data_IF_785205952876
#
_entry.id   IF_785205952876
#
_cell.length_a   1.000
_cell.length_b   1.000
_cell.length_c   1.000
_cell.angle_alpha   90.00
_cell.angle_beta   90.00
_cell.angle_gamma   90.00
#
_symmetry.space_group_name_H-M   'P 1'
#
loop_
_entity.id
_entity.type
_entity.pdbx_description
1 polymer ?
#
# COMPACT_ATOMS: atom_id res chain seq x y z
N UNK A 1 22.39 -45.14 -20.64
CA UNK A 1 22.15 -44.46 -19.11
C UNK A 1 22.25 -42.72 -18.91
N UNK A 2 23.46 -42.19 -19.22
CA UNK A 2 23.57 -41.12 -18.38
C UNK A 2 22.94 -39.91 -19.51
N UNK A 3 22.87 -40.16 -20.87
CA UNK A 3 22.02 -39.47 -21.65
C UNK A 3 20.49 -39.33 -21.24
N UNK A 4 19.61 -39.78 -20.58
CA UNK A 4 18.49 -40.10 -19.76
C UNK A 4 18.45 -38.83 -18.71
N UNK A 5 19.33 -38.92 -17.88
CA UNK A 5 19.13 -38.38 -16.84
C UNK A 5 19.71 -36.79 -16.73
N UNK A 6 20.99 -36.77 -17.98
CA UNK A 6 21.26 -34.71 -18.61
C UNK A 6 19.81 -33.74 -18.79
N UNK A 7 19.17 -35.12 -19.76
CA UNK A 7 17.91 -34.99 -20.00
C UNK A 7 16.53 -34.76 -19.03
N UNK A 8 16.98 -35.28 -18.47
CA UNK A 8 15.61 -35.28 -17.26
C UNK A 8 16.49 -34.35 -16.35
N UNK A 9 17.36 -33.66 -16.20
CA UNK A 9 17.66 -32.62 -15.15
C UNK A 9 17.32 -31.33 -16.30
N UNK A 10 18.02 -31.14 -17.62
CA UNK A 10 17.58 -30.19 -17.96
C UNK A 10 16.16 -29.93 -18.46
N UNK A 11 15.63 -30.70 -18.15
CA UNK A 11 13.62 -30.17 -18.43
C UNK A 11 13.23 -29.69 -17.11
N UNK A 12 13.75 -30.40 -16.00
CA UNK A 12 13.47 -30.03 -14.41
C UNK A 12 14.59 -28.20 -14.37
N UNK A 13 15.03 -28.34 -15.03
CA UNK A 13 16.01 -26.75 -14.72
C UNK A 13 14.98 -25.60 -15.90
N UNK A 14 14.26 -25.82 -16.88
CA UNK A 14 13.35 -25.19 -17.64
C UNK A 14 12.51 -24.65 -17.05
N UNK A 15 11.69 -26.11 -16.39
CA UNK A 15 10.44 -25.87 -15.56
C UNK A 15 10.75 -24.68 -14.78
N UNK A 16 12.16 -25.11 -13.82
CA UNK A 16 12.14 -24.50 -12.71
C UNK A 16 12.08 -22.81 -13.03
N UNK A 17 13.44 -22.39 -13.67
CA UNK A 17 12.98 -20.97 -14.52
C UNK A 17 12.44 -20.51 -14.73
N UNK A 18 10.87 -21.38 -15.28
CA UNK A 18 10.13 -20.71 -15.89
C UNK A 18 9.20 -20.37 -14.53
N UNK A 19 9.28 -21.00 -13.92
CA UNK A 19 8.14 -20.98 -12.28
C UNK A 19 8.86 -19.82 -11.72
N UNK A 20 9.96 -19.42 -11.76
CA UNK A 20 10.56 -18.65 -11.29
C UNK A 20 10.07 -17.02 -12.04
N UNK A 21 9.99 -17.09 -13.40
CA UNK A 21 9.69 -15.85 -13.96
C UNK A 21 8.39 -15.63 -14.06
N UNK A 22 7.36 -16.61 -13.76
CA UNK A 22 6.00 -16.44 -13.44
C UNK A 22 5.60 -15.66 -11.74
N UNK A 23 6.44 -16.55 -11.55
CA UNK A 23 6.25 -15.68 -9.78
C UNK A 23 6.74 -13.97 -9.94
N UNK A 24 8.02 -14.22 -10.14
CA UNK A 24 7.88 -12.81 -10.40
C UNK A 24 7.52 -11.53 -11.14
N UNK A 25 6.81 -12.38 -12.21
CA UNK A 25 5.91 -11.36 -13.40
C UNK A 25 4.61 -11.12 -12.43
N UNK A 26 4.14 -12.10 -11.27
CA UNK A 26 2.90 -12.10 -10.00
C UNK A 26 3.48 -11.04 -9.37
N UNK A 27 4.38 -11.27 -8.39
CA UNK A 27 4.48 -9.99 -7.72
C UNK A 27 4.92 -8.65 -8.22
N UNK A 28 5.50 -8.59 -9.72
CA UNK A 28 5.72 -7.10 -10.39
C UNK A 28 4.44 -6.73 -10.54
N UNK A 29 3.36 -7.42 -10.75
CA UNK A 29 1.88 -7.13 -11.20
C UNK A 29 1.34 -6.71 -10.24
N UNK A 30 1.22 -7.64 -9.40
CA UNK A 30 0.92 -6.88 -7.67
C UNK A 30 1.40 -5.53 -6.89
N UNK A 31 2.51 -5.76 -7.49
CA UNK A 31 3.20 -4.75 -6.61
C UNK A 31 2.69 -2.97 -7.22
N UNK A 32 2.79 -3.33 -9.16
CA UNK A 32 2.11 -2.54 -9.38
C UNK A 32 0.73 -2.25 -9.80
N UNK A 33 -0.27 -2.73 -9.79
CA UNK A 33 -1.69 -2.76 -9.52
C UNK A 33 -1.94 -2.19 -7.54
N UNK A 34 -1.37 -2.19 -7.11
CA UNK A 34 -1.09 -1.80 -5.26
C UNK A 34 -0.53 -0.28 -5.51
N UNK A 35 0.32 -0.13 -6.33
CA UNK A 35 0.88 1.12 -6.86
C UNK A 35 0.10 1.87 -7.16
N UNK A 36 -0.12 1.58 -8.65
CA UNK A 36 -1.38 2.21 -9.48
C UNK A 36 -2.36 2.64 -8.74
N UNK A 37 -3.22 1.95 -7.87
CA UNK A 37 -4.63 1.93 -7.23
C UNK A 37 -4.20 3.07 -5.83
N UNK A 38 -2.94 2.84 -5.09
CA UNK A 38 -2.29 3.82 -4.40
C UNK A 38 -2.32 5.82 -4.94
N UNK A 39 -2.00 5.52 -6.36
CA UNK A 39 -2.51 6.85 -6.99
C UNK A 39 -3.35 7.08 -7.00
N UNK A 40 -4.68 6.25 -7.55
CA UNK A 40 -6.01 6.54 -7.82
C UNK A 40 -6.86 6.70 -6.56
N UNK A 41 -6.33 6.47 -5.77
CA UNK A 41 -6.79 6.57 -4.05
C UNK A 41 -6.34 8.13 -3.69
N UNK A 42 -5.11 8.73 -3.89
CA UNK A 42 -4.66 10.17 -3.78
C UNK A 42 -5.74 11.00 -4.58
N UNK A 43 -5.67 10.64 -5.85
CA UNK A 43 -6.14 11.72 -7.12
C UNK A 43 -7.59 11.89 -7.01
N UNK A 44 -8.10 10.57 -6.48
CA UNK A 44 -10.19 10.58 -5.83
C UNK A 44 -10.14 11.65 -4.79
N UNK A 45 -9.17 11.17 -3.30
CA UNK A 45 -8.91 12.10 -2.45
C UNK A 45 -9.22 13.36 -2.64
N UNK A 46 -7.77 14.14 -3.35
CA UNK A 46 -8.18 15.50 -4.01
C UNK A 46 -8.88 15.92 -4.49
N UNK A 47 -9.43 14.98 -5.59
CA UNK A 47 -10.53 15.73 -6.31
C UNK A 47 -11.42 15.78 -5.14
N UNK A 48 -12.30 14.97 -4.12
CA UNK A 48 -13.86 15.07 -3.24
C UNK A 48 -12.81 16.58 -2.15
N UNK A 49 -11.72 16.68 -1.87
CA UNK A 49 -10.96 17.65 -1.14
C UNK A 49 -11.41 19.13 -1.80
N UNK A 50 -11.19 19.19 -3.39
CA UNK A 50 -11.11 20.10 -4.02
C UNK A 50 -12.83 20.36 -3.81
N UNK A 51 -13.44 19.38 -4.35
CA UNK A 51 -15.28 19.68 -4.34
C UNK A 51 -15.70 20.28 -3.14
N UNK A 52 -15.43 19.83 -1.78
CA UNK A 52 -16.19 19.84 -0.67
C UNK A 52 -15.56 21.59 -0.29
N UNK A 53 -14.39 21.62 -1.09
CA UNK A 53 -14.05 23.28 -1.09
C UNK A 53 -14.80 24.47 -1.31
N UNK A 54 -15.22 23.79 -3.01
CA UNK A 54 -16.18 24.74 -3.64
C UNK A 54 -17.09 24.86 -3.16
N UNK A 55 -18.12 23.69 -2.47
CA UNK A 55 -19.02 23.52 -1.62
C UNK A 55 -19.33 24.13 -1.16
N UNK A 56 -17.79 24.97 -0.17
CA UNK A 56 -18.38 25.67 1.17
C UNK A 56 -18.08 26.72 0.43
N UNK A 57 -16.92 27.29 -0.30
CA UNK A 57 -16.89 28.56 -1.14
C UNK A 57 -18.14 28.78 -1.30
N UNK A 58 -19.03 28.21 -2.03
CA UNK A 58 -20.53 28.45 -2.50
C UNK A 58 -21.47 28.84 -0.98
N UNK A 59 -21.64 27.83 -0.51
CA UNK A 59 -22.33 28.08 0.65
C UNK A 59 -21.96 29.50 1.60
N UNK A 60 -20.57 30.16 1.43
CA UNK A 60 -19.94 30.96 2.16
C UNK A 60 -19.87 32.52 1.44
N UNK A 61 -20.54 32.45 0.26
CA UNK A 61 -20.14 33.38 -0.86
C UNK A 61 -18.96 33.91 -0.71
N UNK A 62 -17.80 33.33 -0.64
CA UNK A 62 -16.62 33.52 -0.72
C UNK A 62 -15.28 32.48 -0.30
N UNK A 63 -14.54 32.70 -1.80
CA UNK A 63 -13.73 31.88 -1.75
C UNK A 63 -12.60 31.70 -1.07
N UNK A 64 -12.27 32.59 -0.32
CA UNK A 64 -10.95 32.55 0.85
C UNK A 64 -11.89 31.85 1.95
N UNK A 65 -12.87 32.17 2.22
CA UNK A 65 -13.82 31.54 3.59
C UNK A 65 -13.53 29.99 3.45
N UNK A 66 -14.10 29.25 2.07
CA UNK A 66 -14.09 28.26 1.83
C UNK A 66 -12.65 27.38 2.00
N UNK A 67 -11.13 28.05 0.92
CA UNK A 67 -10.51 27.53 1.23
C UNK A 67 -9.50 27.22 2.79
N UNK A 68 -9.83 28.61 3.00
CA UNK A 68 -9.35 28.70 4.39
C UNK A 68 -9.95 27.77 5.73
N UNK A 69 -11.47 27.33 5.36
CA UNK A 69 -11.86 26.17 6.48
C UNK A 69 -10.72 24.85 6.33
N UNK A 70 -10.99 24.35 5.10
CA UNK A 70 -10.56 23.16 4.47
C UNK A 70 -8.86 23.00 4.96
N UNK A 71 -7.65 24.35 4.77
CA UNK A 71 -6.99 24.28 5.39
C UNK A 71 -6.93 24.44 6.99
N UNK A 72 -7.75 24.77 7.54
CA UNK A 72 -7.23 24.73 8.91
C UNK A 72 -7.72 23.34 9.67
N UNK A 73 -8.71 22.38 8.92
CA UNK A 73 -9.13 20.98 8.95
C UNK A 73 -8.19 19.98 8.78
N UNK A 74 -7.44 20.29 7.56
CA UNK A 74 -6.16 19.77 7.31
C UNK A 74 -4.58 20.08 8.26
N UNK A 75 -4.75 21.51 8.82
CA UNK A 75 -3.71 21.64 9.44
C UNK A 75 -4.00 20.59 11.38
N UNK A 76 -4.89 20.50 11.24
CA UNK A 76 -6.05 20.05 12.89
C UNK A 76 -5.55 18.47 12.71
N UNK A 77 -5.63 17.99 11.54
CA UNK A 77 -5.48 16.84 11.11
C UNK A 77 -4.14 16.15 11.39
N UNK A 78 -3.12 17.17 10.29
CA UNK A 78 -1.36 16.97 10.36
C UNK A 78 -1.18 17.28 11.73
N UNK A 79 -1.60 17.84 13.01
CA UNK A 79 -1.16 18.51 14.72
C UNK A 79 -1.70 16.92 15.28
N UNK A 80 -2.26 15.81 14.77
CA UNK A 80 -3.54 14.94 15.64
C UNK A 80 -2.00 13.92 15.09
N UNK A 81 -1.59 14.00 13.64
CA UNK A 81 -0.51 13.08 13.22
C UNK A 81 0.37 13.28 13.62
N UNK A 82 0.93 13.53 13.97
CA UNK A 82 2.07 14.42 14.44
C UNK A 82 2.24 13.76 16.39
N UNK A 83 1.22 14.47 16.97
CA UNK A 83 1.11 13.74 17.95
C UNK A 83 1.35 12.67 18.45
N UNK A 84 -0.01 12.00 17.64
CA UNK A 84 -0.19 10.32 17.67
C UNK A 84 0.37 9.07 16.86
N UNK A 85 1.28 10.03 16.13
CA UNK A 85 1.34 8.85 14.85
C UNK A 85 2.58 8.09 15.22
N UNK A 86 3.47 8.39 16.07
CA UNK A 86 4.29 7.53 16.54
C UNK A 86 3.92 6.42 17.76
N UNK A 87 3.15 6.84 18.33
CA UNK A 87 2.73 5.99 19.41
C UNK A 87 1.65 4.98 18.40
N UNK A 88 0.96 5.28 17.70
CA UNK A 88 0.23 4.54 16.46
C UNK A 88 0.74 3.66 15.58
N UNK A 89 2.30 4.03 15.05
CA UNK A 89 3.05 3.32 14.31
C UNK A 89 3.56 2.07 14.75
N UNK A 90 4.16 2.61 16.70
CA UNK A 90 4.88 2.05 17.54
C UNK A 90 3.87 0.66 17.45
N UNK A 91 2.33 0.82 17.97
CA UNK A 91 1.44 -0.02 18.23
C UNK A 91 1.08 -0.81 17.09
N UNK A 92 1.16 -0.14 15.91
CA UNK A 92 1.09 -0.79 14.43
C UNK A 92 2.38 -2.02 14.27
N UNK A 93 3.25 -1.77 14.16
CA UNK A 93 4.57 -2.67 14.20
C UNK A 93 5.00 -3.14 14.98
N UNK A 94 4.13 -3.03 16.48
CA UNK A 94 4.74 -4.11 17.62
C UNK A 94 3.12 -5.33 17.32
N UNK A 95 1.51 -4.93 16.90
CA UNK A 95 1.12 -5.85 16.73
C UNK A 95 1.42 -6.56 15.42
N UNK A 96 1.90 -6.38 14.54
CA UNK A 96 2.47 -6.85 12.91
C UNK A 96 3.66 -7.75 13.43
N UNK A 97 4.61 -7.76 13.87
CA UNK A 97 5.69 -8.27 14.34
C UNK A 97 5.10 -9.14 15.51
N UNK A 98 4.13 -9.41 16.46
CA UNK A 98 3.53 -10.43 17.26
C UNK A 98 3.03 -11.11 16.21
N UNK A 99 2.28 -10.85 15.44
CA UNK A 99 1.35 -11.47 14.52
C UNK A 99 2.44 -12.51 13.57
N UNK A 100 3.82 -11.82 12.81
CA UNK A 100 4.68 -12.87 12.00
C UNK A 100 5.13 -13.95 13.14
N UNK A 101 5.59 -13.09 14.42
CA UNK A 101 6.67 -13.78 15.44
C UNK A 101 5.82 -15.10 15.83
N UNK A 102 4.48 -15.43 16.26
CA UNK A 102 3.22 -15.77 16.45
C UNK A 102 3.06 -16.53 15.42
N UNK A 103 3.17 -16.57 13.87
CA UNK A 103 2.62 -17.50 12.91
C UNK A 103 4.03 -18.38 12.25
N UNK A 104 5.19 -17.84 12.41
CA UNK A 104 6.80 -18.40 12.41
C UNK A 104 6.48 -19.78 13.72
N UNK A 105 6.18 -19.42 15.01
CA UNK A 105 5.89 -20.60 16.25
C UNK A 105 5.48 -21.48 15.83
N UNK A 106 4.03 -21.38 15.14
CA UNK A 106 2.70 -22.25 15.06
C UNK A 106 3.27 -22.86 13.34
N UNK A 107 3.34 -22.97 13.02
CA UNK A 107 4.37 -23.94 11.57
C UNK A 107 5.68 -24.40 11.97
N UNK A 108 6.24 -24.51 13.11
CA UNK A 108 6.81 -25.74 13.83
C UNK A 108 6.49 -26.66 14.45
N UNK A 109 5.27 -26.71 15.25
CA UNK A 109 4.74 -27.49 15.40
C UNK A 109 4.13 -28.35 14.87
#
# INVERSE_FOLDING_TARGET
>A
MFIFIRNFIHKKWCIFRNEIIKILISIMTEVFLNFLLLIFCIIVFFLVSFSLCFFLSFYFGNYVIGFGILTILYFLIFIIIFCFGRDITRFIIKDLLNKSFIKIFDDKK
#
